data_IF_660544007276
#
_entry.id   IF_660544007276
#
_cell.length_a   1.000
_cell.length_b   1.000
_cell.length_c   1.000
_cell.angle_alpha   90.00
_cell.angle_beta   90.00
_cell.angle_gamma   90.00
#
_symmetry.space_group_name_H-M   'P 1'
#
loop_
_entity.id
_entity.type
_entity.pdbx_description
1 polymer ?
#
# COMPACT_ATOMS: atom_id res chain seq x y z
N UNK A 1 -1.54 8.10 6.96
CA UNK A 1 -1.01 8.76 6.04
C UNK A 1 -1.36 8.92 4.84
N UNK A 2 -1.55 9.73 3.92
CA UNK A 2 -1.67 9.38 2.24
C UNK A 2 -0.27 10.08 2.03
N UNK A 3 0.35 8.92 1.77
CA UNK A 3 1.80 8.73 1.08
C UNK A 3 1.97 9.22 -0.47
N UNK A 4 0.66 8.81 -1.33
CA UNK A 4 0.77 8.87 -2.23
C UNK A 4 0.51 9.95 -3.13
N UNK A 5 -0.43 11.28 -1.74
CA UNK A 5 -0.42 12.62 -2.40
C UNK A 5 0.45 13.04 -2.44
N UNK A 6 1.70 12.99 -2.51
CA UNK A 6 3.05 13.45 -2.80
C UNK A 6 3.25 12.61 -3.47
N UNK A 7 3.70 12.83 -4.52
CA UNK A 7 4.09 11.92 -6.09
C UNK A 7 5.78 12.04 -5.92
N UNK A 8 6.32 12.71 -5.45
CA UNK A 8 8.01 12.82 -5.01
C UNK A 8 8.23 11.66 -3.97
N UNK A 9 7.76 12.15 -2.49
CA UNK A 9 7.76 11.90 -1.59
C UNK A 9 7.62 10.26 -1.90
N UNK A 10 6.48 9.90 -1.96
CA UNK A 10 6.30 8.73 -2.73
C UNK A 10 6.75 7.91 -3.33
N UNK A 11 7.51 8.21 -4.11
CA UNK A 11 8.74 7.67 -5.22
C UNK A 11 9.88 7.32 -4.27
N UNK A 12 10.17 8.33 -3.73
CA UNK A 12 11.60 8.61 -2.74
C UNK A 12 11.43 7.51 -1.73
N UNK A 13 10.41 7.39 -0.76
CA UNK A 13 10.08 6.14 -0.22
C UNK A 13 9.85 4.84 -0.87
N UNK A 14 9.13 4.78 -2.07
CA UNK A 14 9.05 3.15 -2.19
C UNK A 14 10.92 2.70 -2.99
N UNK A 15 11.77 3.58 -3.44
CA UNK A 15 13.05 3.64 -3.57
C UNK A 15 13.67 2.97 -2.17
N UNK A 16 13.76 4.02 -1.23
CA UNK A 16 14.23 3.47 -0.42
C UNK A 16 13.91 2.11 0.39
N UNK A 17 12.75 2.09 0.79
CA UNK A 17 12.11 0.58 1.52
C UNK A 17 12.57 -0.11 0.39
N UNK A 18 12.35 -0.51 -1.28
CA UNK A 18 13.01 -1.52 -1.81
C UNK A 18 14.02 -1.85 -1.76
N UNK A 19 15.42 -1.16 -1.65
CA UNK A 19 16.79 -1.03 -1.30
C UNK A 19 16.88 -1.74 0.16
N UNK A 20 16.31 -0.85 0.87
CA UNK A 20 16.07 -0.88 2.65
C UNK A 20 15.92 -2.48 2.79
N UNK A 21 14.84 -3.14 1.89
CA UNK A 21 14.36 -4.72 2.43
C UNK A 21 14.84 -5.64 0.91
N UNK A 22 15.54 -5.06 0.28
CA UNK A 22 16.46 -5.81 -1.24
C UNK A 22 15.06 -6.13 -1.83
N UNK A 23 14.22 -5.57 -1.86
CA UNK A 23 12.97 -5.85 -3.04
C UNK A 23 12.37 -4.90 -4.39
N UNK A 24 12.31 -5.70 -5.37
CA UNK A 24 11.36 -4.79 -6.47
C UNK A 24 10.68 -3.97 -5.69
N UNK A 25 10.99 -2.47 -6.92
CA UNK A 25 10.06 -1.46 -6.08
C UNK A 25 8.41 -1.15 -6.47
N UNK A 26 8.37 -2.19 -7.61
CA UNK A 26 6.93 -2.68 -8.07
C UNK A 26 5.84 -3.99 -7.01
N UNK A 27 6.70 -4.30 -5.77
CA UNK A 27 6.39 -5.75 -4.93
C UNK A 27 6.27 -4.02 -3.54
N UNK A 28 6.89 -3.42 -3.65
CA UNK A 28 6.84 -2.22 -2.18
C UNK A 28 5.36 -1.38 -2.63
N UNK A 29 5.52 -1.11 -3.86
CA UNK A 29 4.62 -0.35 -4.44
C UNK A 29 2.66 -1.05 -4.00
N UNK A 30 2.73 -2.41 -4.55
CA UNK A 30 1.68 -2.83 -4.72
C UNK A 30 1.18 -3.08 -3.28
N UNK A 31 2.29 -3.50 -2.48
CA UNK A 31 1.92 -3.47 -1.09
C UNK A 31 1.58 -2.50 -0.28
N UNK A 32 2.29 -1.68 -0.88
CA UNK A 32 1.58 -0.17 -0.37
C UNK A 32 -0.19 0.02 -0.82
N UNK A 33 -0.80 -0.21 -2.14
CA UNK A 33 -2.16 0.29 -2.79
C UNK A 33 -2.57 -0.70 -1.68
N UNK A 34 -2.38 -2.39 -2.19
CA UNK A 34 -2.93 -3.20 -1.24
C UNK A 34 -3.52 -3.16 0.25
N UNK A 35 -2.74 -2.52 0.97
CA UNK A 35 -3.09 -1.92 2.40
C UNK A 35 -4.00 -0.68 2.47
N UNK A 36 -3.40 0.27 1.60
CA UNK A 36 -4.58 1.41 1.53
C UNK A 36 -5.65 1.02 1.45
N UNK A 37 -5.90 0.28 0.17
CA UNK A 37 -7.34 -0.58 -0.49
C UNK A 37 -8.11 -1.38 1.34
N UNK A 38 -7.31 -2.20 1.22
CA UNK A 38 -7.82 -2.98 3.17
C UNK A 38 -8.00 -1.87 4.24
N UNK A 39 -7.37 -1.16 4.22
CA UNK A 39 -7.36 -0.02 5.44
C UNK A 39 -8.88 0.60 5.17
N UNK A 40 -8.70 1.67 3.64
CA UNK A 40 -10.19 2.11 3.36
C UNK A 40 -11.73 1.15 3.55
N UNK A 41 -11.64 0.07 3.36
CA UNK A 41 -12.69 -1.22 2.92
C UNK A 41 -13.37 -1.38 4.33
N UNK A 42 -11.98 -1.30 5.29
CA UNK A 42 -12.05 -1.64 7.12
C UNK A 42 -12.73 -0.44 7.83
N UNK A 43 -12.72 0.78 6.77
CA UNK A 43 -13.66 1.77 7.48
C UNK A 43 -15.11 2.43 7.18
N UNK A 44 -15.07 1.84 6.03
CA UNK A 44 -16.18 2.09 5.34
C UNK A 44 -17.09 0.93 5.39
N UNK A 45 -18.36 1.28 5.03
CA UNK A 45 -19.77 0.61 5.04
C UNK A 45 -19.82 -0.70 4.76
N UNK A 46 -18.65 -1.25 4.17
CA UNK A 46 -18.38 -2.23 3.21
C UNK A 46 -17.47 -3.59 4.11
N UNK A 47 -17.18 -2.76 5.46
CA UNK A 47 -16.12 -3.97 6.50
C UNK A 47 -16.76 -4.79 6.46
N UNK A 48 -18.27 -5.43 7.30
CA UNK A 48 -18.58 -6.69 7.57
C UNK A 48 -18.90 -7.11 6.50
N UNK A 49 -18.91 -6.77 5.06
CA UNK A 49 -19.31 -7.19 3.81
C UNK A 49 -18.56 -7.71 2.77
N UNK A 50 -16.92 -7.67 3.94
CA UNK A 50 -15.53 -7.94 2.82
C UNK A 50 -15.21 -8.79 3.21
N UNK A 51 -14.77 -10.07 2.81
CA UNK A 51 -13.56 -11.13 3.21
C UNK A 51 -12.39 -11.08 2.07
N UNK A 52 -11.52 -10.50 3.03
CA UNK A 52 -9.76 -10.44 2.03
C UNK A 52 -9.40 -12.16 2.01
N UNK A 53 -8.89 -12.38 1.02
CA UNK A 53 -8.47 -13.80 0.09
C UNK A 53 -7.62 -14.00 -0.93
N UNK A 54 -7.19 -15.32 -0.48
CA UNK A 54 -5.92 -15.19 -1.36
C UNK A 54 -4.78 -15.43 -0.60
N UNK A 55 -3.07 -15.51 -1.22
CA UNK A 55 -2.20 -15.18 -0.94
C UNK A 55 -1.58 -15.00 -2.16
#
# INVERSE_FOLDING_TARGET
MNLHSDKEAFKEIIALAAEHFGYEQSHVEKDYWVSKILRDISMSEYADKTYFKGG
#
